data_IF_776007215555
#
_entry.id   IF_776007215555
#
_cell.length_a   1.000
_cell.length_b   1.000
_cell.length_c   1.000
_cell.angle_alpha   90.00
_cell.angle_beta   90.00
_cell.angle_gamma   90.00
#
_symmetry.space_group_name_H-M   'P 1'
#
loop_
_entity.id
_entity.type
_entity.pdbx_description
1 polymer ?
#
# COMPACT_ATOMS: atom_id res chain seq x y z
N UNK A 1 9.48 1.33 29.23
CA UNK A 1 10.84 1.46 29.08
C UNK A 1 12.02 1.22 29.72
N UNK A 2 13.23 0.00 29.35
CA UNK A 2 13.70 -0.26 29.84
C UNK A 2 15.60 0.32 30.19
N UNK A 3 16.16 0.59 31.08
CA UNK A 3 16.94 1.47 31.11
C UNK A 3 18.37 0.55 31.57
N UNK A 4 19.54 0.26 30.93
CA UNK A 4 20.50 -0.14 32.14
C UNK A 4 21.51 0.52 31.84
N UNK A 5 22.42 0.16 32.70
CA UNK A 5 24.12 0.42 33.14
C UNK A 5 25.17 -0.55 32.99
N UNK A 6 26.37 -0.41 32.31
CA UNK A 6 27.63 -1.21 31.97
C UNK A 6 28.58 -0.33 31.95
N UNK A 7 29.36 -0.78 32.56
CA UNK A 7 30.97 -0.37 32.35
C UNK A 7 31.18 -0.21 30.85
N UNK A 8 31.85 0.57 30.71
CA UNK A 8 32.53 1.13 28.83
C UNK A 8 33.46 -0.61 28.87
N UNK A 9 33.22 -0.84 27.68
CA UNK A 9 33.88 -2.51 27.48
C UNK A 9 33.63 -3.83 28.16
N UNK A 10 32.61 -3.56 29.35
CA UNK A 10 32.41 -4.91 30.04
C UNK A 10 30.69 -5.17 29.32
N UNK A 11 30.63 -6.68 29.04
CA UNK A 11 29.00 -6.88 28.67
C UNK A 11 27.75 -7.13 29.95
N UNK A 12 28.81 -7.29 31.30
CA UNK A 12 27.76 -7.48 32.76
C UNK A 12 26.84 -6.18 33.07
N UNK A 13 25.57 -5.86 33.25
CA UNK A 13 25.28 -4.57 33.83
C UNK A 13 25.22 -4.51 35.21
N UNK A 14 25.29 -2.97 35.81
CA UNK A 14 25.67 -2.99 36.87
C UNK A 14 24.59 -1.90 37.20
N UNK A 15 24.50 -1.71 38.72
CA UNK A 15 23.40 -0.80 39.65
C UNK A 15 24.38 -0.07 40.44
N UNK A 16 25.62 -0.10 40.63
CA UNK A 16 26.51 0.62 41.26
C UNK A 16 28.08 0.22 40.73
N UNK A 17 28.82 1.55 41.39
CA UNK A 17 30.03 1.55 40.50
C UNK A 17 30.84 2.62 41.76
N UNK A 18 31.81 1.32 41.68
CA UNK A 18 32.86 1.99 42.64
C UNK A 18 33.88 3.42 42.18
N UNK A 19 33.96 4.45 42.32
CA UNK A 19 35.09 5.46 41.68
C UNK A 19 36.18 5.59 42.94
N UNK A 20 37.33 5.50 42.95
CA UNK A 20 38.57 6.17 43.50
C UNK A 20 38.50 7.75 43.37
N UNK A 21 39.03 8.25 44.46
CA UNK A 21 39.50 10.26 44.40
C UNK A 21 40.21 10.02 43.30
N UNK A 22 40.01 11.03 42.59
CA UNK A 22 40.61 11.69 41.32
C UNK A 22 40.62 10.82 39.99
N UNK A 23 39.74 9.35 40.13
CA UNK A 23 39.38 8.83 38.88
C UNK A 23 37.95 8.59 38.23
N UNK A 24 38.24 8.90 36.92
CA UNK A 24 36.78 8.61 35.90
C UNK A 24 36.58 7.30 35.32
N UNK A 25 34.87 6.67 35.16
CA UNK A 25 34.79 5.88 34.71
C UNK A 25 33.67 6.27 33.57
N UNK A 26 34.40 5.81 32.12
CA UNK A 26 32.91 5.73 31.23
C UNK A 26 32.04 5.10 31.26
N UNK A 27 30.78 4.74 31.45
CA UNK A 27 29.43 4.05 31.35
C UNK A 27 28.80 3.96 30.62
N UNK A 28 28.28 3.05 29.56
CA UNK A 28 27.07 2.86 28.38
C UNK A 28 25.96 2.55 29.08
N UNK A 29 25.34 3.76 28.68
CA UNK A 29 23.47 3.41 28.62
C UNK A 29 22.95 2.63 27.66
N UNK A 30 22.42 1.49 27.98
CA UNK A 30 21.54 0.70 26.99
C UNK A 30 20.28 1.22 27.62
N UNK A 31 19.58 1.33 26.27
CA UNK A 31 17.86 2.53 26.07
C UNK A 31 17.06 1.42 25.50
N UNK A 32 16.25 0.42 25.95
CA UNK A 32 15.19 -0.61 25.25
C UNK A 32 14.06 0.62 25.19
N UNK A 33 13.36 0.61 24.19
CA UNK A 33 12.31 1.63 24.21
C UNK A 33 10.48 0.66 24.60
N UNK A 34 10.08 1.08 24.97
CA UNK A 34 8.35 0.28 24.55
C UNK A 34 8.09 -0.15 23.00
N UNK A 35 7.81 -1.67 23.45
CA UNK A 35 7.16 -1.58 21.55
C UNK A 35 6.30 -0.51 20.74
N UNK A 36 5.69 -0.41 21.75
CA UNK A 36 3.93 0.81 21.41
C UNK A 36 4.45 2.05 21.51
N UNK A 37 5.76 2.56 22.06
CA UNK A 37 6.13 3.52 21.85
C UNK A 37 6.45 4.27 20.39
N UNK A 38 5.60 5.78 19.98
CA UNK A 38 5.76 6.28 19.22
C UNK A 38 6.67 6.90 18.83
N UNK A 39 7.07 7.43 17.32
CA UNK A 39 8.07 8.40 17.09
C UNK A 39 8.20 9.50 17.70
N UNK A 40 9.57 9.73 18.24
CA UNK A 40 9.47 10.99 18.74
C UNK A 40 11.04 11.12 19.94
N UNK A 41 11.06 12.13 20.47
CA UNK A 41 12.06 12.37 21.70
C UNK A 41 11.39 12.58 22.80
N UNK A 42 12.79 11.80 23.20
CA UNK A 42 12.49 11.21 24.64
C UNK A 42 13.53 11.77 25.69
N UNK A 43 13.59 12.59 26.41
CA UNK A 43 14.37 12.79 27.59
C UNK A 43 14.31 12.33 28.68
N UNK A 44 15.23 11.71 28.89
CA UNK A 44 15.45 10.91 29.95
C UNK A 44 16.89 11.11 31.29
N UNK A 45 16.69 11.77 31.80
CA UNK A 45 17.24 12.25 33.38
C UNK A 45 18.11 10.92 33.63
N UNK A 46 19.17 10.81 34.02
CA UNK A 46 20.47 10.31 34.26
C UNK A 46 20.97 10.16 35.88
N UNK A 47 20.63 10.48 37.05
CA UNK A 47 21.11 10.94 38.22
C UNK A 47 22.05 9.52 39.07
N UNK A 48 23.21 10.34 38.98
CA UNK A 48 24.21 9.59 40.12
C UNK A 48 24.47 10.05 41.36
N UNK A 49 24.01 9.07 42.56
CA UNK A 49 24.58 9.70 43.98
C UNK A 49 24.98 8.45 44.27
N UNK A 50 26.21 9.39 45.14
CA UNK A 50 26.80 8.74 46.60
C UNK A 50 26.80 9.22 47.52
N UNK A 51 27.10 8.74 48.71
CA UNK A 51 27.36 9.10 50.19
C UNK A 51 27.62 10.66 50.18
N UNK A 52 28.18 11.51 49.81
CA UNK A 52 28.40 12.83 49.59
C UNK A 52 28.28 13.68 48.33
N UNK A 53 27.93 13.12 47.31
CA UNK A 53 27.62 13.51 46.37
C UNK A 53 26.78 13.37 45.38
N UNK A 54 25.94 14.11 44.20
CA UNK A 54 24.97 13.80 43.55
C UNK A 54 25.39 14.96 42.15
N UNK A 55 24.91 13.96 41.35
CA UNK A 55 25.06 14.62 39.48
C UNK A 55 24.08 14.17 38.76
N UNK A 56 23.55 15.06 38.28
CA UNK A 56 22.65 14.33 37.07
C UNK A 56 22.42 14.91 35.47
N UNK A 57 22.75 14.40 34.70
CA UNK A 57 22.28 14.74 33.43
C UNK A 57 21.42 14.19 32.39
N UNK A 58 20.47 14.99 31.63
CA UNK A 58 19.52 14.78 30.74
C UNK A 58 20.27 14.26 29.22
N UNK A 59 19.56 13.43 28.48
CA UNK A 59 19.60 12.54 27.98
C UNK A 59 18.81 12.38 27.32
N UNK A 60 18.60 12.80 25.92
CA UNK A 60 17.72 12.34 24.75
C UNK A 60 17.80 11.64 23.51
N UNK A 61 16.66 10.37 23.49
CA UNK A 61 16.62 9.18 23.09
C UNK A 61 15.65 9.63 21.71
N UNK A 62 16.17 9.47 20.56
CA UNK A 62 15.10 10.19 19.18
C UNK A 62 14.70 8.54 18.72
N UNK A 63 13.42 8.38 18.84
CA UNK A 63 12.56 7.08 18.34
C UNK A 63 12.37 7.48 17.01
N UNK A 64 13.20 6.85 16.00
CA UNK A 64 12.53 7.05 14.58
C UNK A 64 11.84 6.11 14.35
N UNK A 65 10.51 6.78 13.57
CA UNK A 65 9.18 5.18 12.93
C UNK A 65 9.82 4.79 11.81
N UNK A 66 9.30 3.53 11.81
CA UNK A 66 9.58 2.53 10.59
C UNK A 66 7.99 3.17 9.33
N UNK A 67 9.23 2.91 8.10
CA UNK A 67 8.11 3.43 6.72
C UNK A 67 7.75 1.84 6.52
N UNK A 68 6.76 1.50 6.14
CA UNK A 68 5.75 0.52 5.50
C UNK A 68 4.89 0.91 4.84
N UNK A 69 4.42 0.76 3.35
CA UNK A 69 2.97 0.35 3.22
C UNK A 69 2.95 -0.76 2.44
N UNK A 70 1.82 -1.07 2.97
CA UNK A 70 1.19 -2.66 1.94
C UNK A 70 -0.16 -2.20 1.23
N UNK A 71 0.17 -2.72 0.23
CA UNK A 71 -1.24 -2.75 -0.57
C UNK A 71 -1.65 -4.60 -1.43
N UNK A 72 -3.08 -4.49 -1.64
CA UNK A 72 -3.60 -5.63 -2.13
C UNK A 72 -4.96 -5.59 -2.05
N UNK A 73 -5.53 -6.65 -2.39
CA UNK A 73 -6.70 -6.82 -2.50
C UNK A 73 -7.36 -7.62 -1.30
N UNK A 74 -8.46 -7.46 -1.40
CA UNK A 74 -9.27 -8.20 0.45
C UNK A 74 -9.13 -9.94 0.45
N UNK A 75 -9.33 -10.56 -1.19
CA UNK A 75 -9.35 -11.90 -1.33
C UNK A 75 -8.06 -12.12 -2.03
N UNK A 76 -6.98 -11.64 -2.15
CA UNK A 76 -5.73 -11.56 -2.68
C UNK A 76 -5.74 -11.58 -4.21
N UNK A 77 -6.88 -11.69 -4.84
CA UNK A 77 -6.80 -11.88 -6.69
C UNK A 77 -6.92 -10.18 -7.23
N UNK A 78 -5.34 -10.34 -7.52
CA UNK A 78 -4.95 -9.64 -8.34
C UNK A 78 -5.74 -9.72 -10.29
N UNK A 79 -7.00 -9.56 -10.55
CA UNK A 79 -7.67 -9.57 -11.54
C UNK A 79 -8.96 -9.06 -11.75
N UNK A 80 -8.97 -8.49 -13.05
CA UNK A 80 -10.19 -7.92 -12.97
C UNK A 80 -10.68 -8.43 -14.71
N UNK A 81 -12.12 -8.46 -15.20
CA UNK A 81 -12.37 -8.72 -16.15
C UNK A 81 -13.19 -7.41 -16.65
N UNK A 82 -13.06 -6.82 -18.09
CA UNK A 82 -13.08 -5.69 -18.76
C UNK A 82 -13.61 -5.89 -20.10
N UNK A 83 -14.53 -5.09 -20.55
CA UNK A 83 -14.94 -5.13 -22.03
C UNK A 83 -14.07 -3.89 -22.43
N UNK A 84 -14.41 -4.28 -24.29
CA UNK A 84 -13.50 -3.28 -24.79
C UNK A 84 -14.39 -1.59 -24.81
N UNK A 85 -13.39 -0.49 -23.77
CA UNK A 85 -14.06 0.64 -24.00
C UNK A 85 -14.49 0.60 -22.52
N UNK A 86 -15.19 -0.17 -22.08
CA UNK A 86 -16.05 -0.42 -20.79
C UNK A 86 -15.32 -0.37 -19.58
N UNK A 87 -15.74 0.22 -19.02
CA UNK A 87 -15.28 0.79 -17.52
C UNK A 87 -15.42 -0.42 -16.62
N UNK A 88 -14.20 -0.90 -15.86
CA UNK A 88 -14.37 -2.49 -15.05
C UNK A 88 -13.82 -1.50 -13.49
N UNK A 89 -14.04 -1.91 -12.31
CA UNK A 89 -13.69 -1.65 -11.30
C UNK A 89 -13.12 -2.60 -10.34
N UNK A 90 -12.01 -2.32 -9.73
CA UNK A 90 -11.48 -3.17 -8.74
C UNK A 90 -11.41 -2.55 -7.40
N UNK A 91 -11.75 -2.89 -6.17
CA UNK A 91 -11.21 -2.13 -4.73
C UNK A 91 -9.94 -2.65 -4.50
N UNK A 92 -8.73 -1.75 -3.89
CA UNK A 92 -7.47 -2.30 -3.19
C UNK A 92 -7.54 -1.71 -1.58
N UNK A 93 -6.47 -2.67 -0.74
CA UNK A 93 -6.63 -2.13 0.72
C UNK A 93 -4.99 -0.84 0.07
N UNK A 94 -5.01 -0.66 1.16
CA UNK A 94 -3.36 0.59 1.44
C UNK A 94 -3.43 0.52 2.62
N UNK A 95 -2.43 -0.57 3.62
CA UNK A 95 -2.32 -0.54 5.11
C UNK A 95 -0.99 0.28 5.16
N UNK A 96 -1.17 1.04 6.48
CA UNK A 96 0.19 1.14 7.07
C UNK A 96 0.88 0.35 8.34
N UNK A 97 1.77 -0.52 7.75
CA UNK A 97 2.26 -1.50 8.76
C UNK A 97 3.84 -0.63 9.46
N UNK A 98 4.07 0.06 8.72
CA UNK A 98 5.41 1.32 9.32
C UNK A 98 4.60 1.78 10.87
N UNK A 99 5.75 2.00 11.91
CA UNK A 99 5.73 3.03 12.98
C UNK A 99 5.37 4.27 12.88
N UNK A 100 5.83 5.18 11.65
CA UNK A 100 5.70 6.01 11.52
C UNK A 100 4.38 6.58 10.50
N UNK A 101 3.98 7.53 10.73
CA UNK A 101 2.61 8.11 9.68
C UNK A 101 2.91 8.39 8.35
N UNK A 102 2.18 7.82 7.59
CA UNK A 102 2.32 8.10 5.94
C UNK A 102 1.83 8.86 5.76
N UNK A 103 2.31 9.96 4.93
CA UNK A 103 1.84 11.07 4.30
C UNK A 103 1.71 11.39 2.86
N UNK A 104 0.89 12.01 2.28
CA UNK A 104 0.70 12.11 1.16
C UNK A 104 1.16 10.85 0.15
N UNK A 105 -0.22 9.81 0.56
CA UNK A 105 -0.04 8.65 -0.46
C UNK A 105 -0.55 8.49 -1.37
N UNK A 106 0.42 8.59 -3.00
CA UNK A 106 -0.17 8.86 -4.37
C UNK A 106 -0.31 7.62 -4.94
N UNK A 107 -1.26 7.48 -5.82
CA UNK A 107 -1.66 6.71 -7.22
C UNK A 107 -1.20 6.47 -8.24
N UNK A 108 -0.07 5.14 -8.43
CA UNK A 108 0.27 5.67 -10.00
C UNK A 108 -0.37 4.66 -10.68
N UNK A 109 -0.05 4.01 -12.08
CA UNK A 109 -0.47 3.35 -12.95
C UNK A 109 0.01 3.14 -14.41
N UNK A 110 0.95 2.12 -14.90
CA UNK A 110 1.48 1.91 -15.91
C UNK A 110 0.50 0.71 -16.83
N UNK A 111 -0.34 1.30 -17.50
CA UNK A 111 -1.11 0.47 -19.02
C UNK A 111 -0.61 0.53 -19.85
N UNK A 112 -1.19 -0.55 -20.64
CA UNK A 112 -1.05 -0.67 -22.13
C UNK A 112 -1.33 0.81 -22.77
N UNK A 113 -1.17 0.90 -23.80
CA UNK A 113 -1.51 2.53 -24.69
C UNK A 113 -2.99 2.66 -24.96
N UNK A 114 -3.20 3.47 -24.95
CA UNK A 114 -4.90 4.27 -24.48
C UNK A 114 -5.73 3.59 -23.97
N UNK A 115 -5.00 3.04 -22.84
CA UNK A 115 -6.04 2.41 -21.54
C UNK A 115 -6.23 3.61 -20.90
N UNK A 116 -7.22 3.97 -20.04
CA UNK A 116 -7.35 4.84 -18.54
C UNK A 116 -7.52 4.24 -17.58
N UNK A 117 -6.80 4.89 -16.32
CA UNK A 117 -6.73 3.78 -14.92
C UNK A 117 -7.14 5.04 -14.28
N UNK A 118 -7.78 5.08 -13.08
CA UNK A 118 -8.17 6.01 -12.01
C UNK A 118 -8.41 5.58 -10.48
N UNK A 119 -8.33 6.63 -9.57
CA UNK A 119 -8.06 6.21 -8.34
C UNK A 119 -9.22 7.02 -7.83
N UNK A 120 -10.17 6.60 -6.62
CA UNK A 120 -11.31 7.04 -5.89
C UNK A 120 -10.96 6.37 -4.39
N UNK A 121 -9.94 7.07 -3.62
CA UNK A 121 -9.59 8.81 -3.47
C UNK A 121 -8.43 8.62 -4.39
N UNK A 122 -8.32 9.64 -5.24
CA UNK A 122 -7.12 10.14 -6.07
C UNK A 122 -5.65 9.97 -5.52
N UNK A 123 -5.90 10.31 -4.30
CA UNK A 123 -4.73 10.25 -3.26
C UNK A 123 -5.63 10.10 -1.63
N UNK A 124 -4.30 9.45 -0.58
CA UNK A 124 -4.65 10.01 1.13
C UNK A 124 -3.59 10.86 1.34
N UNK A 125 -3.89 11.70 2.09
CA UNK A 125 -3.55 13.17 2.60
C UNK A 125 -2.63 12.38 3.75
N UNK A 126 -3.19 11.69 4.33
CA UNK A 126 -2.51 11.28 5.97
C UNK A 126 -3.14 9.68 6.33
N UNK A 127 -1.92 8.57 6.35
CA UNK A 127 -2.59 7.49 6.71
C UNK A 127 -1.69 6.60 7.92
N UNK A 128 -2.30 6.91 9.15
CA UNK A 128 -1.47 6.57 10.58
C UNK A 128 -0.99 4.92 10.60
N UNK A 129 -0.29 4.64 11.50
CA UNK A 129 -0.01 3.57 11.49
C UNK A 129 -0.99 2.35 12.21
N UNK A 130 -0.97 1.63 11.06
CA UNK A 130 -1.85 0.73 11.54
C UNK A 130 -3.20 0.80 10.97
N UNK A 131 -3.37 1.73 10.20
CA UNK A 131 -4.56 2.21 9.30
C UNK A 131 -4.81 1.97 7.89
N UNK A 132 -6.07 0.99 7.81
CA UNK A 132 -6.57 0.86 5.98
C UNK A 132 -6.88 1.44 5.67
N UNK A 133 -7.15 2.08 4.53
CA UNK A 133 -7.60 2.56 3.66
C UNK A 133 -8.34 1.42 2.28
N UNK A 134 -9.56 1.67 2.12
CA UNK A 134 -9.67 1.15 0.95
C UNK A 134 -10.12 2.43 -0.69
N UNK A 135 -9.45 1.92 -1.47
CA UNK A 135 -8.89 2.54 -2.83
C UNK A 135 -9.97 1.84 -4.01
N UNK A 136 -10.71 2.11 -4.65
CA UNK A 136 -11.48 2.30 -6.09
C UNK A 136 -10.71 2.36 -7.06
N UNK A 137 -9.85 1.24 -7.93
CA UNK A 137 -9.30 1.24 -8.78
C UNK A 137 -10.11 0.87 -10.09
N UNK A 138 -10.53 2.30 -11.07
CA UNK A 138 -11.15 1.93 -12.05
C UNK A 138 -10.37 1.85 -13.48
N UNK A 139 -10.45 0.68 -14.31
CA UNK A 139 -9.75 0.39 -15.57
C UNK A 139 -10.90 0.74 -16.45
N UNK A 140 -10.16 0.85 -18.15
CA UNK A 140 -11.09 1.40 -19.05
C UNK A 140 -10.17 0.82 -20.03
N UNK A 141 -10.27 -0.31 -20.68
CA UNK A 141 -9.23 -0.76 -21.42
C UNK A 141 -9.83 0.28 -23.15
N UNK A 142 -8.69 0.29 -24.02
CA UNK A 142 -9.28 1.08 -25.09
C UNK A 142 -10.63 0.01 -25.91
N UNK A 143 -11.13 0.69 -26.62
CA UNK A 143 -12.43 0.20 -27.71
C UNK A 143 -11.66 -0.91 -28.87
N UNK A 144 -10.14 -0.59 -28.92
CA UNK A 144 -9.39 -1.65 -29.67
C UNK A 144 -8.43 -2.36 -29.36
N UNK A 145 -9.06 -2.37 -27.93
CA UNK A 145 -8.60 -3.36 -27.17
C UNK A 145 -8.43 -5.01 -27.88
N UNK A 146 -7.44 -5.86 -27.68
CA UNK A 146 -7.31 -7.42 -28.30
C UNK A 146 -7.99 -8.13 -27.24
N UNK A 147 -8.44 -8.82 -27.21
CA UNK A 147 -9.88 -9.76 -26.28
C UNK A 147 -8.15 -10.49 -25.89
N UNK A 148 -7.97 -10.69 -24.56
CA UNK A 148 -6.60 -11.48 -24.23
C UNK A 148 -6.45 -10.86 -22.68
N UNK A 149 -5.30 -11.26 -21.92
CA UNK A 149 -4.66 -10.71 -20.93
C UNK A 149 -3.67 -9.76 -21.37
N UNK A 150 -3.64 -8.74 -19.89
CA UNK A 150 -2.68 -7.59 -20.20
C UNK A 150 -2.69 -7.36 -18.54
N UNK A 151 -1.25 -6.86 -18.74
CA UNK A 151 -0.80 -6.52 -17.03
C UNK A 151 -1.08 -5.16 -16.97
N UNK A 152 -1.29 -4.56 -15.67
CA UNK A 152 -1.72 -3.03 -15.58
C UNK A 152 -0.81 -3.05 -14.15
N UNK A 153 0.18 -2.76 -14.11
CA UNK A 153 1.11 -2.30 -13.02
C UNK A 153 0.41 -0.99 -12.12
N UNK A 154 0.02 -1.23 -10.94
CA UNK A 154 -0.47 -0.02 -9.67
C UNK A 154 0.89 0.16 -8.53
N UNK A 155 1.16 1.20 -8.53
CA UNK A 155 2.19 1.78 -7.81
C UNK A 155 1.49 2.80 -6.70
N UNK A 156 1.74 2.25 -5.32
CA UNK A 156 1.12 3.36 -4.64
C UNK A 156 2.53 3.99 -3.60
N UNK A 157 2.63 4.84 -3.57
CA UNK A 157 3.77 5.77 -3.20
C UNK A 157 3.21 6.70 -2.22
N UNK A 158 3.94 6.53 -0.57
CA UNK A 158 4.26 7.75 0.63
C UNK A 158 5.26 8.53 0.17
N UNK A 159 5.93 9.14 0.61
CA UNK A 159 6.84 9.42 0.91
C UNK A 159 8.61 8.56 0.78
N UNK A 160 8.26 8.24 1.67
CA UNK A 160 9.50 7.05 1.38
C UNK A 160 9.75 5.68 1.54
N UNK A 161 8.32 5.41 0.84
CA UNK A 161 8.48 3.95 0.44
C UNK A 161 7.00 4.00 -0.12
N UNK A 162 7.68 2.55 -0.98
CA UNK A 162 5.67 2.37 -1.90
C UNK A 162 5.58 1.02 -2.15
N UNK A 163 4.76 0.17 -2.42
CA UNK A 163 4.39 -0.75 -3.25
C UNK A 163 3.56 -0.76 -4.16
N UNK A 164 4.35 -2.02 -4.89
CA UNK A 164 3.76 -1.76 -6.43
C UNK A 164 2.88 -3.58 -6.69
N UNK A 165 1.72 -3.00 -7.35
CA UNK A 165 0.91 -4.22 -7.23
C UNK A 165 0.79 -4.77 -9.06
N UNK A 166 0.83 -5.97 -9.59
CA UNK A 166 0.63 -6.49 -10.72
C UNK A 166 -1.10 -6.72 -10.84
N UNK A 167 -1.95 -5.77 -11.73
CA UNK A 167 -2.99 -6.37 -11.99
C UNK A 167 -3.36 -6.95 -13.19
N UNK A 168 -4.30 -8.29 -13.23
CA UNK A 168 -4.25 -8.82 -14.34
C UNK A 168 -5.66 -8.52 -14.90
N UNK A 169 -5.95 -7.96 -15.97
CA UNK A 169 -6.82 -7.03 -16.68
C UNK A 169 -7.20 -8.55 -18.32
N UNK A 170 -8.74 -9.03 -17.59
CA UNK A 170 -9.16 -10.06 -18.86
C UNK A 170 -9.69 -9.03 -19.90
N UNK A 171 -9.45 -9.10 -20.96
CA UNK A 171 -10.44 -8.21 -22.32
C UNK A 171 -11.02 -9.32 -22.53
N UNK A 172 -12.47 -8.85 -22.97
CA UNK A 172 -13.28 -9.97 -22.95
C UNK A 172 -14.12 -8.87 -24.68
N UNK A 173 -14.53 -10.13 -25.22
CA UNK A 173 -14.88 -9.40 -26.33
C UNK A 173 -16.37 -8.73 -26.49
N UNK A 174 -17.06 -7.35 -26.30
CA UNK A 174 -18.45 -6.48 -26.43
C UNK A 174 -19.30 -7.69 -26.77
N UNK A 175 -20.35 -7.93 -26.27
CA UNK A 175 -21.78 -8.70 -26.33
C UNK A 175 -22.65 -8.53 -27.35
N UNK A 176 -22.15 -6.89 -27.64
CA UNK A 176 -23.05 -5.78 -28.83
C UNK A 176 -23.09 -6.60 -30.13
N UNK A 177 -21.49 -7.22 -30.21
CA UNK A 177 -21.44 -7.91 -32.14
C UNK A 177 -22.38 -8.95 -32.07
N UNK A 178 -23.00 -9.73 -31.10
CA UNK A 178 -23.66 -10.80 -30.95
C UNK A 178 -24.92 -11.14 -31.57
N UNK A 179 -25.35 -9.53 -30.94
CA UNK A 179 -27.05 -9.16 -31.36
C UNK A 179 -26.88 -8.10 -32.83
N UNK A 180 -25.76 -7.82 -33.35
CA UNK A 180 -25.70 -7.76 -34.76
C UNK A 180 -26.07 -8.84 -35.74
N UNK A 181 -24.80 -10.03 -35.50
CA UNK A 181 -25.23 -11.12 -36.23
C UNK A 181 -26.58 -12.01 -35.81
N UNK A 182 -27.26 -11.84 -34.53
CA UNK A 182 -28.70 -12.51 -34.79
C UNK A 182 -29.63 -11.66 -35.34
N UNK A 183 -29.37 -10.15 -35.42
CA UNK A 183 -30.37 -9.17 -36.13
C UNK A 183 -29.87 -9.47 -37.94
N UNK A 184 -29.05 -9.53 -38.30
CA UNK A 184 -29.03 -10.20 -39.80
C UNK A 184 -29.70 -11.54 -39.64
N UNK A 185 -29.54 -12.49 -39.36
CA UNK A 185 -29.87 -13.77 -39.22
C UNK A 185 -31.61 -13.77 -39.25
N UNK A 186 -31.83 -12.68 -38.44
CA UNK A 186 -33.66 -12.73 -38.56
C UNK A 186 -34.32 -11.69 -39.45
N UNK A 187 -33.04 -11.10 -40.17
CA UNK A 187 -33.65 -9.96 -41.32
C UNK A 187 -33.40 -11.06 -42.62
N UNK A 188 -32.24 -11.79 -42.46
CA UNK A 188 -32.34 -12.74 -43.78
C UNK A 188 -33.66 -13.79 -44.23
N UNK A 189 -33.93 -14.36 -42.65
CA UNK A 189 -35.24 -15.38 -42.37
C UNK A 189 -36.49 -14.84 -42.82
N UNK A 190 -36.67 -13.54 -42.37
CA UNK A 190 -37.84 -12.60 -42.68
C UNK A 190 -37.46 -12.12 -44.11
N UNK A 191 -36.89 -11.70 -45.03
CA UNK A 191 -36.51 -11.35 -46.17
C UNK A 191 -37.26 -13.21 -47.10
N UNK A 192 -36.47 -13.98 -46.71
CA UNK A 192 -36.70 -15.50 -47.25
C UNK A 192 -37.94 -15.60 -47.10
N UNK A 193 -38.78 -15.98 -46.08
CA UNK A 193 -40.12 -15.56 -46.03
C UNK A 193 -41.25 -14.97 -46.35
N UNK A 194 -41.25 -13.82 -47.03
CA UNK A 194 -41.66 -12.63 -47.61
C UNK A 194 -41.68 -13.25 -49.28
N UNK A 195 -40.40 -13.92 -49.56
CA UNK A 195 -39.82 -14.32 -50.69
C UNK A 195 -40.82 -15.09 -51.22
N UNK A 196 -40.80 -16.22 -49.93
CA UNK A 196 -41.45 -17.56 -50.74
C UNK A 196 -43.38 -17.35 -50.27
N UNK A 197 -43.78 -16.45 -49.95
CA UNK A 197 -45.01 -16.11 -49.76
C UNK A 197 -45.68 -15.28 -50.89
N UNK A 198 -44.11 -14.45 -51.71
CA UNK A 198 -44.74 -13.52 -52.65
C UNK A 198 -44.56 -14.77 -53.73
N UNK A 199 -43.32 -15.38 -54.09
CA UNK A 199 -43.47 -16.37 -55.33
C UNK A 199 -44.51 -17.04 -55.49
N UNK A 200 -44.67 -18.36 -54.17
CA UNK A 200 -45.19 -19.28 -53.60
C UNK A 200 -46.59 -18.95 -53.98
N UNK A 201 -47.34 -17.91 -54.47
CA UNK A 201 -48.86 -17.39 -54.53
C UNK A 201 -49.03 -17.62 -56.26
N UNK A 202 -48.82 -18.24 -57.01
CA UNK A 202 -48.19 -18.66 -57.78
C UNK A 202 -48.89 -20.04 -58.46
#
# INVERSE_FOLDING_TARGET
WEVRFKPAYEEKFISSLRIKAGQSRSMGVEVKPDPAAEPGEYPIRVEVGGERARADTDLTVVLTGTHEIRAGTADGLLSLNAGQGEPSTLSIFVENRGSAVQRRVRFLSFQPENWEVSFDPDSIETLPPGEIRQVGVKVTPSEQALVGDYAVNLSVRGEKVSDDLELRVTVRASAAWGWVGVGAILLVIAGLVILFIRVGRR
#
